data_IF_766003107218
#
_entry.id   IF_766003107218
#
_cell.length_a   1.000
_cell.length_b   1.000
_cell.length_c   1.000
_cell.angle_alpha   90.00
_cell.angle_beta   90.00
_cell.angle_gamma   90.00
#
_symmetry.space_group_name_H-M   'P 1'
#
loop_
_entity.id
_entity.type
_entity.pdbx_description
1 polymer ?
#
# COMPACT_ATOMS: atom_id res chain seq x y z
N UNK A 1 -33.61 -5.21 59.02
CA UNK A 1 -34.68 -3.88 58.75
C UNK A 1 -33.82 -2.87 58.29
N UNK A 2 -34.58 -2.42 57.65
CA UNK A 2 -33.07 -1.20 56.92
C UNK A 2 -34.03 0.47 57.12
N UNK A 3 -32.98 0.71 57.96
CA UNK A 3 -33.62 2.19 58.95
C UNK A 3 -33.84 2.99 57.75
N UNK A 4 -34.92 4.21 57.78
CA UNK A 4 -34.66 4.86 57.30
C UNK A 4 -33.93 5.98 56.69
N UNK A 5 -33.06 6.30 57.57
CA UNK A 5 -31.50 6.93 57.74
C UNK A 5 -31.09 6.77 56.83
N UNK A 6 -30.35 5.55 56.39
CA UNK A 6 -29.95 4.53 55.47
C UNK A 6 -30.65 5.38 54.33
N UNK A 7 -31.76 4.80 53.79
CA UNK A 7 -32.39 5.29 52.56
C UNK A 7 -31.74 6.80 52.28
N UNK A 8 -32.12 7.58 53.30
CA UNK A 8 -32.48 9.06 53.19
C UNK A 8 -30.92 9.30 52.70
N UNK A 9 -29.98 8.73 53.26
CA UNK A 9 -28.30 8.95 52.78
C UNK A 9 -28.43 8.10 51.74
N UNK A 10 -28.80 6.88 50.97
CA UNK A 10 -28.25 6.67 49.96
C UNK A 10 -28.92 7.86 48.67
N UNK A 11 -29.99 8.11 49.28
CA UNK A 11 -31.11 9.43 48.16
C UNK A 11 -30.15 10.66 48.28
N UNK A 12 -28.92 10.65 49.28
CA UNK A 12 -28.67 12.02 49.03
C UNK A 12 -26.92 11.57 48.59
N UNK A 13 -26.72 10.45 48.58
CA UNK A 13 -24.95 10.66 48.10
C UNK A 13 -24.81 10.82 46.58
N UNK A 14 -24.14 12.14 46.02
CA UNK A 14 -24.04 12.39 45.35
C UNK A 14 -22.97 11.99 44.17
N UNK A 15 -21.95 11.41 45.34
CA UNK A 15 -21.03 10.45 44.90
C UNK A 15 -21.21 9.32 44.24
N UNK A 16 -22.34 8.23 44.52
CA UNK A 16 -22.97 7.60 43.80
C UNK A 16 -23.54 7.70 42.65
N UNK A 17 -24.23 9.01 42.31
CA UNK A 17 -24.82 9.53 41.05
C UNK A 17 -23.73 9.44 40.40
N UNK A 18 -22.89 10.52 40.82
CA UNK A 18 -21.30 10.31 39.64
C UNK A 18 -20.63 9.31 39.51
N UNK A 19 -20.45 8.60 39.99
CA UNK A 19 -19.80 7.37 39.71
C UNK A 19 -20.58 6.53 38.29
N UNK A 20 -22.49 6.59 38.68
CA UNK A 20 -23.47 5.86 37.58
C UNK A 20 -23.31 6.54 36.86
N UNK A 21 -23.06 8.02 36.56
CA UNK A 21 -23.06 8.56 35.46
C UNK A 21 -21.66 8.53 35.19
N UNK A 22 -20.64 8.82 35.63
CA UNK A 22 -19.45 8.19 34.68
C UNK A 22 -19.42 7.12 34.22
N UNK A 23 -19.63 5.62 34.81
CA UNK A 23 -19.54 4.68 34.62
C UNK A 23 -20.65 4.32 33.09
N UNK A 24 -21.49 4.50 32.93
CA UNK A 24 -22.46 4.78 31.59
C UNK A 24 -22.01 5.71 30.53
N UNK A 25 -20.80 7.02 30.42
CA UNK A 25 -20.47 8.09 29.94
C UNK A 25 -19.37 7.37 29.24
N UNK A 26 -18.46 6.48 30.11
CA UNK A 26 -17.08 6.47 29.83
C UNK A 26 -17.37 5.10 28.88
N UNK A 27 -17.80 4.07 28.50
CA UNK A 27 -18.23 3.04 27.54
C UNK A 27 -18.32 4.34 25.75
N UNK A 28 -19.26 5.53 25.90
CA UNK A 28 -19.09 6.05 24.76
C UNK A 28 -18.18 6.78 24.34
N UNK A 29 -17.17 7.50 25.50
CA UNK A 29 -16.33 8.78 25.37
C UNK A 29 -14.86 7.25 25.14
N UNK A 30 -14.82 6.28 25.36
CA UNK A 30 -13.78 5.56 25.63
C UNK A 30 -14.01 5.31 23.59
N UNK A 31 -15.09 4.73 23.07
CA UNK A 31 -15.11 3.97 22.03
C UNK A 31 -14.96 5.12 20.94
N UNK A 32 -15.62 6.63 21.38
CA UNK A 32 -15.33 7.84 20.26
C UNK A 32 -13.57 8.23 20.08
N UNK A 33 -13.08 7.99 21.89
CA UNK A 33 -11.43 8.26 21.76
C UNK A 33 -10.41 7.00 21.06
N UNK A 34 -11.16 5.95 21.34
CA UNK A 34 -10.51 5.01 20.21
C UNK A 34 -10.51 4.70 18.81
N UNK A 35 -11.87 5.14 18.61
CA UNK A 35 -12.46 5.26 17.11
C UNK A 35 -11.43 6.39 16.04
N UNK A 36 -11.43 7.60 16.94
CA UNK A 36 -10.66 8.78 16.63
C UNK A 36 -8.75 8.66 16.52
N UNK A 37 -8.29 7.66 17.07
CA UNK A 37 -6.92 6.95 17.55
C UNK A 37 -6.60 6.07 15.95
N UNK A 38 -7.39 4.77 16.15
CA UNK A 38 -7.57 4.15 14.89
C UNK A 38 -7.77 5.12 13.23
N UNK A 39 -8.49 5.29 13.70
CA UNK A 39 -8.40 7.00 12.26
C UNK A 39 -7.64 7.79 12.03
N UNK A 40 -7.16 8.37 12.99
CA UNK A 40 -5.68 9.05 12.93
C UNK A 40 -4.51 8.04 12.26
N UNK A 41 -3.99 6.65 12.93
CA UNK A 41 -3.06 5.67 12.26
C UNK A 41 -3.95 5.39 11.48
N UNK A 42 -4.21 5.17 10.75
CA UNK A 42 -4.69 4.70 9.52
C UNK A 42 -4.66 6.11 7.98
N UNK A 43 -5.19 7.17 8.56
CA UNK A 43 -4.70 8.48 7.69
C UNK A 43 -3.18 8.20 7.41
N UNK A 44 -2.33 8.07 8.75
CA UNK A 44 -0.67 8.16 8.73
C UNK A 44 -0.33 6.97 7.83
N UNK A 45 -0.67 5.75 8.32
CA UNK A 45 -0.55 4.84 7.19
C UNK A 45 -0.57 5.16 5.30
N UNK A 46 -1.96 5.80 5.48
CA UNK A 46 -2.09 5.72 4.02
C UNK A 46 -1.05 6.70 3.80
N UNK A 47 -0.69 8.27 4.24
CA UNK A 47 0.38 8.96 3.76
C UNK A 47 1.31 8.32 3.80
N UNK A 48 1.97 7.62 4.46
CA UNK A 48 3.29 6.76 4.76
C UNK A 48 3.78 5.83 3.32
N UNK A 49 2.42 5.36 2.99
CA UNK A 49 2.38 4.43 1.89
C UNK A 49 2.26 5.04 0.57
N UNK A 50 1.55 6.41 0.39
CA UNK A 50 1.36 7.17 -0.86
C UNK A 50 3.30 7.79 -0.52
N UNK A 51 3.32 7.85 0.13
CA UNK A 51 4.67 8.78 0.54
C UNK A 51 5.92 7.62 -0.42
N UNK A 52 5.62 6.13 0.08
CA UNK A 52 6.53 4.93 -0.54
C UNK A 52 6.74 4.77 -1.66
N UNK A 53 5.23 4.80 -2.24
CA UNK A 53 4.98 5.28 -3.66
C UNK A 53 5.83 5.94 -4.51
N UNK A 54 5.26 7.06 -4.21
CA UNK A 54 6.28 8.05 -4.52
C UNK A 54 7.86 8.55 -4.75
N UNK A 55 8.52 7.57 -3.43
CA UNK A 55 9.63 7.99 -3.50
C UNK A 55 10.16 6.29 -4.75
N UNK A 56 9.64 5.39 -4.05
CA UNK A 56 10.14 4.20 -5.50
C UNK A 56 9.59 4.76 -6.87
N UNK A 57 9.03 5.68 -7.47
CA UNK A 57 8.55 5.90 -8.68
C UNK A 57 9.90 7.19 -8.77
N UNK A 58 9.93 8.35 -7.95
CA UNK A 58 11.08 9.03 -8.41
C UNK A 58 12.50 8.02 -8.22
N UNK A 59 12.90 7.47 -7.11
CA UNK A 59 14.06 6.69 -7.29
C UNK A 59 14.11 6.04 -8.68
N UNK A 60 13.37 4.87 -9.18
CA UNK A 60 12.91 4.38 -10.73
C UNK A 60 13.16 4.98 -11.35
N UNK A 61 12.57 6.72 -11.40
CA UNK A 61 13.09 7.44 -12.61
C UNK A 61 14.10 7.94 -12.55
N UNK A 62 14.91 7.48 -11.63
CA UNK A 62 16.52 7.66 -11.98
C UNK A 62 17.89 6.98 -11.82
N UNK A 63 17.28 5.66 -11.94
CA UNK A 63 18.77 4.72 -11.72
C UNK A 63 19.10 4.46 -13.01
N UNK A 64 20.00 3.90 -12.74
CA UNK A 64 20.66 3.11 -14.21
C UNK A 64 22.21 4.21 -14.03
N UNK A 65 22.98 3.77 -15.30
CA UNK A 65 24.51 3.85 -15.22
C UNK A 65 24.76 5.76 -15.46
N UNK A 66 25.54 6.44 -14.60
CA UNK A 66 25.90 7.88 -14.75
C UNK A 66 26.75 8.24 -16.20
N UNK A 67 26.70 7.46 -17.52
CA UNK A 67 27.33 7.40 -18.84
C UNK A 67 26.10 9.01 -19.21
N UNK A 68 27.41 10.26 -19.73
CA UNK A 68 26.93 11.17 -20.26
C UNK A 68 27.10 11.59 -21.92
N UNK A 69 27.74 10.40 -22.28
CA UNK A 69 27.23 10.31 -23.80
C UNK A 69 26.60 9.05 -24.08
N UNK A 70 26.01 8.02 -24.08
CA UNK A 70 25.39 7.30 -23.85
C UNK A 70 23.99 7.41 -23.21
N UNK A 71 22.99 6.58 -24.10
CA UNK A 71 21.79 6.18 -23.12
C UNK A 71 21.61 5.54 -21.81
N UNK A 72 21.15 5.77 -20.88
CA UNK A 72 21.40 5.25 -19.46
C UNK A 72 21.04 3.69 -19.46
N UNK A 73 22.14 2.79 -19.47
CA UNK A 73 21.55 1.64 -18.79
C UNK A 73 20.89 1.52 -17.83
N UNK A 74 19.97 0.52 -17.40
CA UNK A 74 19.21 0.42 -16.08
C UNK A 74 19.65 -1.48 -15.78
N UNK A 75 20.08 -1.73 -14.25
CA UNK A 75 20.47 -3.45 -14.15
C UNK A 75 19.19 -4.02 -13.86
N UNK A 76 19.22 -5.11 -13.44
CA UNK A 76 18.41 -5.82 -12.72
C UNK A 76 18.96 -5.74 -11.49
N UNK A 77 20.15 -5.50 -10.82
CA UNK A 77 20.45 -5.40 -10.01
C UNK A 77 20.16 -3.95 -9.01
N UNK A 78 20.07 -3.04 -9.63
CA UNK A 78 19.34 -1.22 -9.29
C UNK A 78 17.74 -1.18 -9.09
N UNK A 79 17.24 -2.19 -9.78
CA UNK A 79 15.54 -2.54 -9.66
C UNK A 79 15.60 -3.19 -8.39
N UNK A 80 16.44 -4.06 -8.28
CA UNK A 80 16.39 -5.26 -6.65
C UNK A 80 16.46 -4.30 -5.86
N UNK A 81 17.90 -3.51 -6.06
CA UNK A 81 18.07 -2.32 -4.83
C UNK A 81 16.94 -1.24 -3.92
N UNK A 82 16.56 -0.97 -5.84
CA UNK A 82 15.40 -0.20 -5.19
C UNK A 82 14.37 -0.74 -4.33
N UNK A 83 14.16 -1.80 -4.83
CA UNK A 83 12.78 -2.60 -3.95
C UNK A 83 13.30 -3.45 -2.27
N UNK A 84 14.93 -3.49 -2.68
CA UNK A 84 15.15 -3.64 -1.16
C UNK A 84 15.19 -2.21 -0.43
N UNK A 85 15.35 -0.72 -0.50
CA UNK A 85 15.46 -0.13 -0.17
C UNK A 85 14.07 0.68 0.02
N UNK A 86 13.04 -0.07 -0.27
CA UNK A 86 10.86 0.03 -0.10
C UNK A 86 11.31 -0.97 1.72
N UNK A 87 11.79 -2.73 1.28
CA UNK A 87 11.75 -2.72 2.59
C UNK A 87 12.60 -2.70 3.92
N UNK A 88 13.53 -1.48 3.72
CA UNK A 88 14.18 -1.01 4.93
C UNK A 88 13.50 0.51 4.85
N UNK A 89 13.25 1.52 3.97
CA UNK A 89 12.32 2.63 4.52
C UNK A 89 11.05 2.28 4.94
N UNK A 90 10.14 1.63 4.38
CA UNK A 90 8.59 1.37 4.30
C UNK A 90 8.50 -0.25 5.73
N UNK A 91 9.67 -1.01 5.74
CA UNK A 91 9.15 -2.26 6.36
C UNK A 91 9.44 -1.87 7.85
N UNK A 92 10.01 -1.35 8.67
CA UNK A 92 10.58 -1.18 10.33
C UNK A 92 9.10 -0.27 10.89
N UNK A 93 8.89 0.31 9.78
CA UNK A 93 7.09 1.18 10.62
C UNK A 93 5.61 0.46 10.03
N UNK A 94 5.59 -0.16 9.03
CA UNK A 94 4.25 -0.59 8.49
C UNK A 94 4.22 -1.98 7.91
N UNK A 95 5.65 -2.92 7.75
CA UNK A 95 6.07 -4.26 7.14
C UNK A 95 5.42 -3.80 5.80
N UNK A 96 5.44 -3.06 5.02
CA UNK A 96 5.12 -2.62 3.82
C UNK A 96 5.10 -4.04 3.03
N UNK A 97 5.90 -4.80 2.90
CA UNK A 97 6.45 -5.98 2.02
C UNK A 97 5.30 -7.19 2.25
N UNK A 98 5.03 -6.84 3.43
CA UNK A 98 4.67 -7.92 4.56
C UNK A 98 3.25 -8.10 3.94
N UNK A 99 2.38 -7.20 4.41
CA UNK A 99 0.81 -7.12 4.47
C UNK A 99 0.75 -6.16 3.16
N UNK A 100 1.45 -5.96 2.09
CA UNK A 100 1.05 -5.06 1.00
C UNK A 100 2.13 -5.66 -0.08
N UNK A 101 1.77 -4.89 -1.40
CA UNK A 101 3.04 -5.27 -2.71
C UNK A 101 2.99 -4.33 -3.38
N UNK A 102 4.16 -3.86 -3.97
CA UNK A 102 4.72 -2.65 -4.78
C UNK A 102 5.22 -3.17 -5.90
N UNK A 103 4.46 -2.48 -6.87
CA UNK A 103 4.58 -3.09 -8.67
C UNK A 103 5.33 -1.82 -9.01
N UNK A 104 5.93 -1.78 -9.82
CA UNK A 104 7.06 -1.25 -10.64
C UNK A 104 6.88 -1.68 -12.23
N UNK A 105 6.29 -0.35 -12.70
CA UNK A 105 6.03 -0.65 -14.00
C UNK A 105 6.72 0.29 -15.18
N UNK A 106 7.24 0.22 -16.44
CA UNK A 106 7.95 0.75 -17.52
C UNK A 106 6.41 0.87 -18.27
N UNK A 107 6.04 2.01 -18.31
CA UNK A 107 5.03 2.37 -19.64
C UNK A 107 6.11 2.87 -20.91
N UNK A 108 5.84 2.64 -21.93
CA UNK A 108 6.52 3.13 -23.22
C UNK A 108 5.58 2.76 -24.04
N UNK A 109 6.02 3.84 -25.49
CA UNK A 109 5.36 3.72 -26.25
C UNK A 109 5.46 2.44 -27.41
N UNK A 110 4.46 1.90 -27.70
CA UNK A 110 5.15 0.50 -28.60
C UNK A 110 5.76 0.36 -29.87
N UNK A 111 7.32 -0.11 -29.59
CA UNK A 111 8.42 0.33 -30.59
C UNK A 111 7.84 -0.25 -32.06
N UNK A 112 6.69 -1.02 -32.18
CA UNK A 112 6.38 -1.22 -33.43
C UNK A 112 4.90 -0.93 -33.98
N UNK A 113 4.64 0.25 -33.45
CA UNK A 113 3.74 1.32 -33.73
C UNK A 113 4.01 2.41 -34.92
N UNK A 114 3.35 2.03 -35.45
CA UNK A 114 4.09 3.36 -37.10
C UNK A 114 3.70 4.63 -36.46
N UNK A 115 2.35 5.07 -35.61
CA UNK A 115 1.52 5.90 -35.34
C UNK A 115 1.91 6.87 -34.54
N UNK A 116 2.81 6.08 -33.25
CA UNK A 116 3.91 6.21 -32.00
C UNK A 116 3.09 7.23 -31.12
N UNK A 117 1.83 6.31 -30.88
CA UNK A 117 0.29 6.65 -29.75
C UNK A 117 0.41 5.37 -29.19
N UNK A 118 0.67 4.72 -29.91
CA UNK A 118 0.39 3.15 -28.96
C UNK A 118 1.05 2.39 -27.30
N UNK A 119 0.12 2.48 -26.46
CA UNK A 119 1.20 2.27 -25.37
C UNK A 119 1.30 1.15 -24.61
N UNK A 120 2.09 0.77 -24.24
CA UNK A 120 2.25 -0.67 -23.12
C UNK A 120 2.86 -0.82 -22.32
N UNK A 121 2.58 -1.77 -21.71
CA UNK A 121 3.92 -1.77 -20.39
C UNK A 121 5.24 -2.78 -20.42
N UNK A 122 6.18 -1.97 -20.88
CA UNK A 122 6.99 -2.49 -21.54
C UNK A 122 7.95 -3.70 -20.66
N UNK A 123 7.80 -3.51 -18.87
CA UNK A 123 8.19 -4.13 -18.36
C UNK A 123 7.86 -4.07 -16.73
N UNK A 124 7.45 -5.17 -16.10
CA UNK A 124 7.31 -4.60 -14.69
C UNK A 124 8.25 -6.00 -13.24
N UNK A 125 7.60 -4.52 -12.45
CA UNK A 125 8.93 -5.70 -11.39
C UNK A 125 8.47 -5.86 -9.90
N UNK A 126 7.83 -6.45 -9.15
CA UNK A 126 6.90 -6.61 -8.09
C UNK A 126 7.82 -7.34 -6.88
N UNK A 127 6.97 -6.65 -5.92
CA UNK A 127 7.83 -7.08 -4.84
C UNK A 127 6.47 -7.17 -3.23
N UNK A 128 6.56 -8.11 -2.50
CA UNK A 128 5.53 -8.20 -1.41
C UNK A 128 4.87 -9.30 -1.23
N UNK A 129 4.13 -9.70 0.03
CA UNK A 129 3.47 -10.97 0.06
C UNK A 129 2.21 -10.79 -0.27
N UNK A 130 1.19 -9.61 -0.07
CA UNK A 130 0.17 -9.38 -0.15
C UNK A 130 -0.33 -9.98 -1.70
N UNK A 131 -0.81 -10.84 -1.92
CA UNK A 131 -1.58 -11.38 -3.04
C UNK A 131 -2.23 -10.49 -4.17
N UNK A 132 -2.08 -9.46 -4.87
CA UNK A 132 -2.42 -8.16 -5.39
C UNK A 132 -2.22 -8.18 -6.99
N UNK A 133 -2.39 -8.16 -7.55
CA UNK A 133 -2.05 -8.09 -9.62
C UNK A 133 -2.40 -7.21 -9.53
N UNK A 134 -1.56 -6.01 -10.31
CA UNK A 134 -1.60 -5.25 -11.12
C UNK A 134 -3.31 -4.58 -11.71
N UNK A 135 -3.89 -3.58 -11.34
CA UNK A 135 -5.21 -2.99 -11.69
C UNK A 135 -4.84 -2.60 -13.23
N UNK A 136 -3.65 -2.25 -14.01
CA UNK A 136 -3.48 -1.37 -15.00
C UNK A 136 -3.03 -2.63 -16.35
N UNK A 137 -2.93 -3.99 -15.85
CA UNK A 137 -2.01 -4.83 -16.65
C UNK A 137 -0.91 -5.46 -16.15
N UNK A 138 -0.54 -6.62 -16.80
CA UNK A 138 0.90 -7.17 -16.28
C UNK A 138 1.95 -6.92 -17.78
N UNK A 139 3.13 -6.82 -17.63
CA UNK A 139 4.42 -6.91 -18.18
C UNK A 139 3.64 -7.69 -19.89
N UNK A 140 4.21 -7.06 -21.02
CA UNK A 140 3.57 -6.58 -22.38
C UNK A 140 2.28 -6.69 -22.56
N UNK A 141 1.60 -5.92 -21.87
CA UNK A 141 0.09 -5.41 -21.82
C UNK A 141 -0.05 -4.46 -22.87
N UNK A 142 -0.70 -3.89 -23.91
CA UNK A 142 -1.11 -2.90 -24.66
C UNK A 142 -0.12 -2.91 -26.33
N UNK A 143 0.76 -4.29 -26.15
CA UNK A 143 1.98 -4.60 -27.57
C UNK A 143 0.81 -4.99 -28.51
N UNK A 144 0.98 -4.15 -29.67
CA UNK A 144 -0.07 -4.39 -30.83
C UNK A 144 -1.51 -4.24 -30.30
N UNK A 145 -2.19 -3.89 -29.34
CA UNK A 145 -3.35 -3.45 -28.80
C UNK A 145 -3.91 -2.49 -28.45
N UNK A 146 -4.83 -1.52 -29.53
CA UNK A 146 -5.27 0.00 -29.45
C UNK A 146 -6.11 0.33 -28.67
N UNK A 147 -6.61 -1.46 -27.42
CA UNK A 147 -7.42 -0.75 -26.69
C UNK A 147 -6.67 0.21 -25.24
N UNK A 148 -5.41 -0.59 -25.31
CA UNK A 148 -4.35 -0.06 -24.05
C UNK A 148 -4.25 1.44 -24.12
N UNK A 149 -4.38 2.59 -24.02
CA UNK A 149 -4.27 3.75 -24.19
C UNK A 149 -3.50 4.25 -22.95
N UNK A 150 -2.99 3.59 -21.97
CA UNK A 150 -1.73 4.59 -21.11
C UNK A 150 -2.73 3.62 -19.28
N UNK A 151 -1.71 3.89 -18.44
CA UNK A 151 -1.99 3.45 -17.13
C UNK A 151 -2.47 4.72 -15.92
N UNK A 152 -3.77 4.29 -15.60
CA UNK A 152 -4.23 4.74 -14.32
C UNK A 152 -5.75 4.94 -13.76
N UNK A 153 -6.52 6.23 -13.41
CA UNK A 153 -7.97 6.09 -13.42
C UNK A 153 -8.43 5.84 -15.39
N UNK A 154 -9.55 5.67 -15.61
CA UNK A 154 -10.37 5.78 -16.49
C UNK A 154 -10.27 7.30 -17.21
N UNK A 155 -10.22 7.84 -18.22
CA UNK A 155 -9.93 9.44 -18.62
C UNK A 155 -8.77 10.12 -18.12
N UNK A 156 -8.22 10.17 -17.06
CA UNK A 156 -7.02 10.43 -16.32
C UNK A 156 -5.55 9.47 -16.91
N UNK A 157 -5.64 8.84 -17.20
CA UNK A 157 -4.54 7.71 -17.69
C UNK A 157 -2.79 8.90 -18.04
N UNK A 158 -1.80 8.35 -17.27
CA UNK A 158 -1.26 8.54 -17.96
C UNK A 158 -0.55 7.99 -18.95
N UNK A 159 0.59 9.03 -20.08
CA UNK A 159 0.73 8.23 -21.09
C UNK A 159 2.50 8.71 -21.15
N UNK A 160 3.63 7.66 -22.15
CA UNK A 160 4.47 8.09 -22.31
C UNK A 160 4.60 8.37 -23.62
N UNK A 161 5.79 9.40 -23.72
CA UNK A 161 6.52 10.15 -24.93
C UNK A 161 7.26 9.14 -26.14
N UNK A 162 7.03 8.98 -27.05
CA UNK A 162 7.70 7.85 -28.14
C UNK A 162 9.47 8.72 -28.07
N UNK A 163 9.80 7.38 -27.43
CA UNK A 163 11.45 7.35 -27.41
C UNK A 163 11.96 7.23 -25.77
N UNK A 164 10.42 7.78 -24.80
CA UNK A 164 10.61 8.00 -23.04
C UNK A 164 10.16 6.87 -22.58
N UNK A 165 10.08 6.70 -21.18
CA UNK A 165 9.13 6.10 -20.49
C UNK A 165 8.73 6.65 -19.45
N UNK A 166 7.63 6.21 -19.11
CA UNK A 166 7.17 7.01 -17.70
C UNK A 166 6.99 5.53 -16.49
N UNK A 167 7.64 5.38 -14.86
CA UNK A 167 7.81 4.72 -14.25
C UNK A 167 6.57 4.57 -13.83
N UNK A 168 5.71 3.57 -13.67
CA UNK A 168 4.52 3.83 -12.42
C UNK A 168 4.31 2.60 -11.93
N UNK A 169 3.91 3.55 -10.93
CA UNK A 169 4.60 2.35 -8.97
C UNK A 169 2.93 2.36 -8.85
N UNK A 170 2.56 1.49 -8.44
CA UNK A 170 1.57 1.42 -7.75
C UNK A 170 1.44 0.17 -6.42
N UNK A 171 0.92 0.33 -5.46
CA UNK A 171 1.01 -0.18 -4.15
C UNK A 171 0.03 -0.58 -3.61
N UNK A 172 -0.45 -1.36 -3.21
CA UNK A 172 -1.63 -2.05 -2.32
C UNK A 172 -1.38 -2.52 -1.11
N UNK A 173 -1.82 -2.08 -0.17
CA UNK A 173 -1.48 -2.77 1.35
C UNK A 173 -2.90 -2.86 2.27
N UNK A 174 -3.02 -3.94 2.80
CA UNK A 174 -3.71 -4.17 3.66
C UNK A 174 -3.92 -3.93 5.14
N UNK A 175 -4.33 -2.53 5.36
CA UNK A 175 -4.06 -2.07 7.30
C UNK A 175 -4.34 -2.80 8.07
N UNK A 176 -2.97 -2.76 8.86
CA UNK A 176 -3.22 -3.70 10.17
C UNK A 176 -3.87 -2.05 11.55
N UNK A 177 -4.81 -2.55 11.44
CA UNK A 177 -5.45 -1.97 13.01
C UNK A 177 -4.91 -1.97 14.13
N UNK A 178 -4.54 -0.70 15.00
CA UNK A 178 -3.79 -1.12 16.43
C UNK A 178 -4.80 -1.10 17.60
N UNK A 179 -6.19 -1.03 17.51
CA UNK A 179 -7.00 -1.29 18.59
C UNK A 179 -7.64 -2.25 18.30
N UNK A 180 -8.52 -2.00 17.30
CA UNK A 180 -9.63 -3.26 16.66
C UNK A 180 -9.92 -2.86 14.82
N UNK A 181 -10.25 -4.15 14.16
CA UNK A 181 -10.46 -3.98 12.98
C UNK A 181 -11.85 -4.20 12.80
N UNK A 182 -12.90 -3.55 13.97
CA UNK A 182 -14.26 -3.20 13.44
C UNK A 182 -14.69 -1.85 13.42
N UNK A 183 -13.71 -1.37 13.27
CA UNK A 183 -14.15 0.81 13.06
C UNK A 183 -13.79 0.59 11.72
N UNK A 184 -12.81 0.04 11.05
CA UNK A 184 -12.58 0.64 9.53
C UNK A 184 -12.98 -0.87 8.64
N UNK A 185 -14.04 -0.67 8.09
CA UNK A 185 -14.23 -1.89 7.45
C UNK A 185 -13.54 -2.47 5.92
N UNK A 186 -13.64 -1.31 5.56
CA UNK A 186 -12.36 -1.25 3.85
C UNK A 186 -10.92 -0.62 4.51
N UNK A 187 -10.34 -1.72 4.72
CA UNK A 187 -8.29 -2.00 5.48
C UNK A 187 -7.76 -1.57 3.83
N UNK A 188 -8.23 -1.81 2.59
CA UNK A 188 -7.40 -1.95 1.42
C UNK A 188 -6.89 -0.63 1.11
N UNK A 189 -5.83 -0.25 0.81
CA UNK A 189 -5.22 0.49 0.52
C UNK A 189 -4.46 0.68 -0.66
N UNK A 190 -5.05 0.92 -2.12
CA UNK A 190 -4.66 0.96 -3.15
C UNK A 190 -3.88 2.27 -3.43
N UNK A 191 -2.86 2.69 -4.05
CA UNK A 191 -2.14 4.06 -4.37
C UNK A 191 -1.32 3.88 -5.26
N UNK A 192 -1.16 4.66 -6.05
CA UNK A 192 -0.53 4.81 -7.16
C UNK A 192 0.79 6.19 -7.73
N UNK A 193 1.84 6.09 -8.18
CA UNK A 193 2.39 7.55 -8.51
C UNK A 193 3.27 7.35 -9.59
N UNK A 194 3.54 8.16 -11.05
CA UNK A 194 3.75 8.41 -11.79
C UNK A 194 4.99 8.98 -11.95
N UNK A 195 5.89 9.12 -12.80
CA UNK A 195 7.39 9.76 -12.96
C UNK A 195 8.42 9.47 -14.28
N UNK A 196 7.99 10.39 -14.78
CA UNK A 196 8.74 10.48 -16.13
C UNK A 196 10.28 10.29 -16.28
N UNK A 197 10.72 8.99 -16.81
CA UNK A 197 12.48 9.18 -16.70
C UNK A 197 13.33 10.34 -17.02
N UNK A 198 14.12 10.07 -16.20
CA UNK A 198 14.65 11.47 -16.56
C UNK A 198 15.83 11.16 -17.34
N UNK A 199 16.93 12.11 -17.86
CA UNK A 199 17.76 11.96 -18.76
C UNK A 199 17.30 10.70 -19.83
N UNK A 200 18.27 10.73 -21.23
CA UNK A 200 17.99 9.62 -22.39
C UNK A 200 18.37 8.23 -21.53
N UNK A 201 17.52 7.38 -21.67
CA UNK A 201 17.67 6.21 -20.49
C UNK A 201 17.79 5.41 -22.11
N UNK A 202 18.33 3.84 -22.26
CA UNK A 202 17.64 2.87 -22.78
C UNK A 202 16.73 1.93 -22.62
N UNK A 203 15.73 2.04 -23.42
CA UNK A 203 14.66 1.48 -23.18
C UNK A 203 14.42 0.43 -24.32
N UNK A 204 15.30 -0.02 -24.60
CA UNK A 204 15.53 -1.69 -25.58
C UNK A 204 15.28 -2.92 -24.45
N UNK A 205 15.71 -2.47 -23.09
CA UNK A 205 15.90 -4.11 -22.69
C UNK A 205 16.34 -3.35 -20.74
N UNK A 206 16.21 -4.73 -20.22
CA UNK A 206 17.00 -4.44 -18.78
C UNK A 206 18.18 -5.62 -18.59
N UNK A 207 19.04 -4.87 -18.32
CA UNK A 207 20.43 -5.19 -18.75
C UNK A 207 20.88 -6.37 -16.92
N UNK A 208 21.93 -7.14 -17.51
CA UNK A 208 22.47 -7.84 -16.22
C UNK A 208 23.74 -7.18 -16.03
N UNK A 209 24.29 -7.01 -15.04
CA UNK A 209 25.71 -6.72 -14.28
C UNK A 209 26.79 -7.69 -14.78
N UNK A 210 26.23 -9.01 -14.20
CA UNK A 210 27.20 -9.86 -14.94
C UNK A 210 26.26 -10.75 -15.43
N UNK A 211 26.64 -10.82 -16.82
CA UNK A 211 25.86 -12.25 -17.36
C UNK A 211 26.06 -13.54 -16.83
N UNK A 212 27.38 -13.77 -16.37
CA UNK A 212 27.86 -15.20 -15.81
C UNK A 212 27.08 -15.19 -14.74
N UNK A 213 26.77 -14.45 -14.00
CA UNK A 213 25.79 -15.09 -12.72
C UNK A 213 24.85 -14.08 -12.54
N UNK A 214 23.65 -13.84 -13.75
CA UNK A 214 22.63 -13.01 -13.57
C UNK A 214 21.63 -13.23 -12.09
N UNK A 215 21.25 -11.46 -11.88
CA UNK A 215 20.60 -11.48 -10.50
C UNK A 215 19.05 -11.85 -11.31
N UNK A 216 18.67 -12.24 -10.50
CA UNK A 216 17.36 -12.72 -10.43
C UNK A 216 16.18 -11.71 -10.26
N UNK A 217 15.46 -11.65 -11.37
CA UNK A 217 14.12 -10.57 -11.80
C UNK A 217 13.40 -10.48 -10.17
N UNK A 218 12.73 -9.50 -10.34
CA UNK A 218 11.62 -9.42 -8.97
C UNK A 218 10.44 -9.69 -9.79
N UNK A 219 10.27 -11.22 -10.11
CA UNK A 219 8.90 -11.53 -10.71
C UNK A 219 7.57 -11.11 -10.07
N UNK A 220 6.82 -10.85 -10.96
CA UNK A 220 5.17 -10.43 -10.54
C UNK A 220 4.67 -11.76 -10.28
N UNK A 221 4.91 -13.19 -10.44
CA UNK A 221 3.88 -14.06 -10.30
C UNK A 221 4.87 -14.53 -8.83
N UNK A 222 5.97 -14.14 -8.16
CA UNK A 222 6.34 -14.43 -6.64
C UNK A 222 5.52 -13.51 -5.77
N UNK A 223 5.09 -13.88 -4.82
CA UNK A 223 4.25 -13.33 -3.78
C UNK A 223 5.31 -13.62 -2.28
N UNK A 224 6.78 -12.55 -2.17
CA UNK A 224 7.62 -12.49 -1.42
C UNK A 224 8.18 -11.60 -0.95
N UNK A 225 8.65 -11.20 0.24
CA UNK A 225 9.33 -10.01 1.47
C UNK A 225 10.61 -10.41 1.28
N UNK A 226 11.68 -9.89 1.63
CA UNK A 226 12.83 -9.61 2.01
C UNK A 226 13.08 -10.01 3.36
N UNK A 227 12.46 -9.21 4.61
CA UNK A 227 12.18 -10.02 6.27
C UNK A 227 11.72 -10.92 6.47
N UNK A 228 11.80 -11.69 7.09
CA UNK A 228 10.69 -12.79 7.79
C UNK A 228 9.81 -12.39 8.39
N UNK A 229 8.60 -12.66 8.53
CA UNK A 229 7.21 -12.10 9.22
C UNK A 229 7.60 -11.50 10.75
N UNK A 230 6.77 -10.49 10.67
CA UNK A 230 6.86 -10.20 12.02
C UNK A 230 7.07 -10.52 12.98
N UNK A 231 7.26 -10.65 14.04
CA UNK A 231 7.63 -11.43 15.28
C UNK A 231 5.74 -11.49 16.32
N UNK A 232 5.21 -10.38 15.83
CA UNK A 232 3.91 -10.48 16.25
C UNK A 232 2.98 -10.52 14.89
N UNK A 233 2.17 -11.68 15.18
CA UNK A 233 1.12 -11.79 13.95
C UNK A 233 0.41 -10.56 14.05
N UNK A 234 -0.47 -10.84 12.23
CA UNK A 234 -0.94 -9.68 11.81
C UNK A 234 -2.32 -9.47 12.92
N UNK A 235 -2.74 -8.38 12.99
CA UNK A 235 -4.01 -7.95 14.01
C UNK A 235 -4.91 -8.13 13.53
N UNK A 236 -5.11 -9.43 13.49
CA UNK A 236 -6.43 -10.12 13.57
C UNK A 236 -7.27 -10.12 14.64
N UNK A 237 -7.95 -8.55 15.47
CA UNK A 237 -8.54 -8.76 16.74
C UNK A 237 -9.47 -9.85 16.63
N UNK A 238 -9.51 -10.59 16.92
CA UNK A 238 -10.21 -11.47 17.08
C UNK A 238 -11.98 -10.87 17.78
N UNK A 239 -13.00 -10.60 16.79
CA UNK A 239 -14.34 -9.90 16.39
C UNK A 239 -14.50 -9.66 17.94
N UNK A 240 -15.26 -8.58 17.88
CA UNK A 240 -15.97 -8.04 19.39
C UNK A 240 -16.87 -8.53 18.71
N UNK A 241 -17.51 -9.69 19.28
CA UNK A 241 -18.89 -10.39 19.08
C UNK A 241 -19.69 -9.59 19.76
N UNK A 242 -20.85 -8.50 18.99
CA UNK A 242 -21.45 -7.48 19.65
C UNK A 242 -23.06 -8.19 19.93
N UNK A 243 -22.83 -9.30 19.84
CA UNK A 243 -23.99 -10.36 20.46
C UNK A 243 -24.80 -9.83 21.38
N UNK A 244 -23.99 -8.94 22.27
CA UNK A 244 -24.76 -8.24 23.84
C UNK A 244 -25.85 -7.90 23.13
N UNK A 245 -26.20 -6.92 22.61
CA UNK A 245 -27.21 -6.14 22.18
C UNK A 245 -28.41 -6.84 21.10
N UNK A 246 -27.81 -8.18 20.68
CA UNK A 246 -29.27 -8.80 20.14
C UNK A 246 -29.48 -9.67 20.83
N UNK A 247 -29.97 -8.92 21.93
CA UNK A 247 -30.73 -10.28 23.16
C UNK A 247 -32.19 -10.56 21.69
N UNK A 248 -31.92 -12.09 21.45
CA UNK A 248 -33.34 -12.27 20.49
C UNK A 248 -34.42 -12.09 20.77
N UNK A 249 -35.33 -11.75 19.97
CA UNK A 249 -37.00 -12.25 20.40
C UNK A 249 -37.39 -13.62 20.27
N UNK A 250 -37.13 -14.28 21.06
CA UNK A 250 -37.08 -15.97 21.37
C UNK A 250 -38.06 -15.98 22.74
N UNK A 251 -39.78 -16.33 22.08
CA UNK A 251 -40.92 -16.02 23.45
C UNK A 251 -42.05 -15.90 22.93
#
# INVERSE_FOLDING_TARGET
>A
MVTRAFLKRLKADAAAVAMTEFALAAPLMLTVGLYGLEMANYAVTHLQISQAAMHVADNASRIGDTSTLVDRKIYEADINDLLYGVDLQAGDGIDLLEYGRVIVSSLEVDPDDSTGVQQYIHWQRCKGKKNFVSSYGVEGDGKGDPSFVGMGPAGEEVIAMEGEAVIFVEVSYTYQPIVTDAFISDREITVFSSFNVRDSRDISQIYQADPTSPDTPADCGSFTSYKPAPTLPPSNSGGWNWNWFNGGAGG
#
